data_IF_715187949833
#
_entry.id   IF_715187949833
#
_cell.length_a   1.000
_cell.length_b   1.000
_cell.length_c   1.000
_cell.angle_alpha   90.00
_cell.angle_beta   90.00
_cell.angle_gamma   90.00
#
_symmetry.space_group_name_H-M   'P 1'
#
loop_
_entity.id
_entity.type
_entity.pdbx_description
1 polymer ?
#
# COMPACT_ATOMS: atom_id res chain seq x y z
N UNK A 1 -18.04 -15.95 1.97
CA UNK A 1 -18.04 -16.35 3.24
C UNK A 1 -18.76 -17.26 3.17
N UNK A 2 -19.07 -17.68 4.94
CA UNK A 2 -19.25 -18.89 4.92
C UNK A 2 -20.46 -19.17 5.66
N UNK A 3 -21.47 -20.09 5.37
CA UNK A 3 -23.01 -20.24 6.08
C UNK A 3 -23.01 -20.94 7.17
N UNK A 4 -23.17 -20.84 8.38
CA UNK A 4 -23.19 -21.42 9.47
C UNK A 4 -24.47 -21.64 10.42
N UNK A 5 -25.53 -21.30 10.05
CA UNK A 5 -26.28 -21.72 10.21
C UNK A 5 -27.18 -23.15 10.84
N UNK A 6 -26.45 -24.13 10.12
CA UNK A 6 -26.57 -25.58 10.38
C UNK A 6 -25.87 -25.89 11.27
N UNK A 7 -24.84 -25.17 12.08
CA UNK A 7 -24.02 -25.13 12.77
C UNK A 7 -23.80 -24.41 14.43
N UNK A 8 -24.86 -23.51 14.49
CA UNK A 8 -25.34 -22.73 15.31
C UNK A 8 -26.22 -24.20 16.54
N UNK A 9 -26.04 -23.82 17.93
CA UNK A 9 -26.82 -24.16 19.03
C UNK A 9 -27.41 -22.85 19.24
N UNK A 10 -29.06 -22.66 18.64
CA UNK A 10 -29.52 -21.51 18.89
C UNK A 10 -30.14 -21.81 20.49
N UNK A 11 -29.94 -20.16 20.90
CA UNK A 11 -30.30 -20.10 22.23
C UNK A 11 -29.35 -20.82 23.40
N UNK A 12 -28.00 -21.44 22.78
CA UNK A 12 -26.97 -21.66 23.61
C UNK A 12 -25.55 -20.93 23.95
N UNK A 13 -24.64 -20.95 23.96
CA UNK A 13 -23.15 -20.73 24.08
C UNK A 13 -22.63 -21.53 22.72
N UNK A 14 -21.69 -20.46 22.10
CA UNK A 14 -21.32 -21.04 20.44
C UNK A 14 -19.71 -21.04 20.80
N UNK A 15 -18.75 -21.63 20.68
CA UNK A 15 -17.54 -22.00 20.80
C UNK A 15 -16.99 -21.41 19.27
N UNK A 16 -16.41 -20.44 19.08
CA UNK A 16 -15.37 -20.19 17.33
C UNK A 16 -14.11 -20.14 17.66
N UNK A 17 -13.73 -20.79 17.15
CA UNK A 17 -12.00 -21.36 17.22
C UNK A 17 -11.56 -21.24 15.87
N UNK A 18 -10.47 -20.18 15.28
CA UNK A 18 -9.87 -19.97 14.64
C UNK A 18 -8.10 -20.35 14.80
N UNK A 19 -7.48 -20.73 13.75
CA UNK A 19 -5.97 -21.00 13.73
C UNK A 19 -5.88 -20.82 12.75
N UNK A 20 -4.44 -20.15 12.83
CA UNK A 20 -3.90 -19.26 11.63
C UNK A 20 -2.64 -19.69 11.60
N UNK A 21 -1.71 -19.44 10.42
CA UNK A 21 -0.45 -19.93 9.79
C UNK A 21 -0.19 -18.46 8.79
N UNK A 22 0.92 -18.24 9.59
CA UNK A 22 1.88 -17.15 8.75
C UNK A 22 3.30 -17.25 8.20
N UNK A 23 3.22 -18.81 7.68
CA UNK A 23 4.07 -19.27 6.88
C UNK A 23 4.06 -18.85 5.48
N UNK A 24 5.05 -18.53 4.87
CA UNK A 24 5.31 -18.20 3.41
C UNK A 24 5.51 -19.07 2.82
N UNK A 25 5.46 -19.36 1.25
CA UNK A 25 6.17 -20.44 0.34
C UNK A 25 6.26 -20.01 -0.78
N UNK A 26 6.99 -20.57 -1.68
CA UNK A 26 7.12 -20.18 -3.03
C UNK A 26 5.76 -20.28 -4.14
N UNK A 27 4.52 -20.59 -3.72
CA UNK A 27 2.90 -20.52 -4.14
C UNK A 27 2.15 -19.89 -3.17
N UNK A 28 2.41 -18.43 -1.49
CA UNK A 28 1.80 -18.13 -1.02
C UNK A 28 2.03 -16.40 -2.27
N UNK A 29 1.18 -15.57 -1.80
CA UNK A 29 1.49 -14.46 -2.44
C UNK A 29 0.63 -13.39 -0.81
N UNK A 30 2.45 -12.67 -0.39
CA UNK A 30 3.24 -12.88 -1.06
C UNK A 30 4.27 -14.06 -1.23
N UNK A 31 5.20 -14.01 -1.35
CA UNK A 31 6.33 -15.10 -1.76
C UNK A 31 6.79 -15.73 -0.06
N UNK A 32 7.32 -16.47 -0.10
CA UNK A 32 8.61 -16.64 0.85
C UNK A 32 9.51 -18.04 1.06
N UNK A 33 10.21 -18.67 1.73
CA UNK A 33 10.56 -19.76 2.27
C UNK A 33 10.95 -19.96 3.70
N UNK A 34 10.95 -20.78 4.13
CA UNK A 34 11.23 -21.67 5.51
C UNK A 34 12.92 -22.44 4.78
N UNK A 35 14.00 -21.61 6.12
CA UNK A 35 15.13 -22.93 5.65
C UNK A 35 15.47 -22.85 7.43
N UNK A 36 15.93 -24.29 7.03
CA UNK A 36 16.23 -25.17 8.62
C UNK A 36 17.80 -24.85 8.44
N UNK A 37 18.33 -24.77 9.53
CA UNK A 37 19.94 -24.35 9.64
C UNK A 37 20.36 -25.62 10.69
N UNK A 38 20.97 -26.43 9.52
CA UNK A 38 21.39 -27.61 10.48
C UNK A 38 23.03 -27.35 11.23
N UNK A 39 23.47 -26.72 11.26
CA UNK A 39 24.65 -26.17 11.51
C UNK A 39 24.90 -26.10 12.97
N UNK A 40 25.11 -27.25 14.25
CA UNK A 40 24.90 -26.87 15.65
C UNK A 40 26.14 -26.18 16.11
N UNK A 41 27.14 -25.79 15.36
CA UNK A 41 28.42 -25.08 15.98
C UNK A 41 27.58 -23.25 15.97
N UNK A 42 26.17 -23.31 15.16
CA UNK A 42 25.75 -21.52 15.00
C UNK A 42 24.46 -21.58 15.61
N UNK A 43 23.86 -22.68 15.18
CA UNK A 43 22.40 -22.91 15.41
C UNK A 43 21.70 -24.25 16.73
N UNK A 44 20.85 -23.54 17.40
CA UNK A 44 20.44 -24.90 18.17
C UNK A 44 19.39 -25.63 17.37
N UNK A 45 19.26 -26.87 17.56
CA UNK A 45 18.35 -28.04 17.19
C UNK A 45 17.21 -27.51 16.93
N UNK A 46 16.64 -27.85 15.27
CA UNK A 46 15.53 -27.60 15.15
C UNK A 46 15.40 -25.95 14.50
N UNK A 47 16.17 -24.64 14.60
CA UNK A 47 16.27 -23.69 14.62
C UNK A 47 15.98 -23.22 12.81
N UNK A 48 15.13 -22.80 12.51
CA UNK A 48 14.48 -22.44 10.84
C UNK A 48 14.29 -20.90 10.95
N UNK A 49 14.56 -20.20 10.37
CA UNK A 49 14.00 -18.57 9.37
C UNK A 49 12.87 -18.69 8.21
N UNK A 50 12.04 -17.90 8.63
CA UNK A 50 11.22 -17.69 6.98
C UNK A 50 11.86 -16.53 6.53
N UNK A 51 12.14 -16.83 5.23
CA UNK A 51 12.93 -15.51 4.52
C UNK A 51 11.65 -14.87 3.47
N UNK A 52 11.72 -14.00 3.02
CA UNK A 52 11.05 -13.03 1.94
C UNK A 52 11.63 -11.95 1.56
N UNK A 53 11.21 -11.76 0.33
CA UNK A 53 11.64 -10.42 -0.48
C UNK A 53 11.23 -9.21 -0.54
N UNK A 54 10.12 -8.70 0.55
CA UNK A 54 9.33 -7.93 0.91
C UNK A 54 9.75 -6.82 1.85
N UNK A 55 9.72 -5.98 1.65
CA UNK A 55 10.38 -4.14 2.72
C UNK A 55 9.22 -4.15 3.70
N UNK A 56 8.91 -5.51 4.03
CA UNK A 56 7.88 -4.96 5.75
C UNK A 56 7.89 -6.07 6.01
N UNK A 57 7.03 -5.77 7.30
CA UNK A 57 7.14 -6.69 8.81
C UNK A 57 5.63 -8.07 8.12
N UNK A 58 6.33 -9.13 8.01
CA UNK A 58 5.41 -10.34 8.17
C UNK A 58 4.17 -10.07 9.16
N UNK A 59 3.19 -8.90 9.94
CA UNK A 59 2.32 -9.14 11.01
C UNK A 59 1.54 -10.29 10.62
N UNK A 60 0.89 -11.14 11.25
CA UNK A 60 -0.23 -11.86 11.52
C UNK A 60 -0.99 -11.73 12.75
N UNK A 61 -2.51 -12.28 12.55
CA UNK A 61 -3.29 -12.45 13.34
C UNK A 61 -4.56 -11.89 13.10
N UNK A 62 -5.59 -12.11 13.63
CA UNK A 62 -6.64 -11.10 13.05
C UNK A 62 -6.53 -9.87 12.65
N UNK A 63 -6.32 -8.81 11.78
CA UNK A 63 -6.31 -7.91 11.47
C UNK A 63 -7.87 -6.67 11.31
N UNK A 64 -8.33 -7.05 11.16
CA UNK A 64 -10.17 -6.40 10.66
C UNK A 64 -11.24 -7.49 11.48
N UNK A 65 -12.38 -6.83 11.58
CA UNK A 65 -13.45 -6.98 12.55
C UNK A 65 -13.90 -8.40 12.10
N UNK A 66 -14.40 -9.35 13.22
CA UNK A 66 -14.66 -10.47 12.72
C UNK A 66 -16.21 -10.69 13.31
N UNK A 67 -17.18 -10.54 12.30
CA UNK A 67 -18.83 -10.16 12.49
C UNK A 67 -19.60 -11.52 12.12
N UNK A 68 -20.88 -11.59 12.88
CA UNK A 68 -21.74 -12.65 12.57
C UNK A 68 -23.19 -11.56 12.54
N UNK A 69 -23.59 -12.18 11.18
CA UNK A 69 -24.49 -11.07 10.35
C UNK A 69 -25.45 -12.27 10.28
N UNK A 70 -27.09 -11.66 10.02
CA UNK A 70 -27.94 -12.57 9.56
C UNK A 70 -28.89 -11.76 7.79
N UNK A 71 -29.34 -12.94 7.17
CA UNK A 71 -29.85 -12.58 5.89
C UNK A 71 -31.47 -13.25 5.93
N UNK A 72 -32.47 -13.10 5.20
CA UNK A 72 -33.46 -14.26 4.94
C UNK A 72 -32.91 -14.60 4.01
N UNK A 73 -33.80 -15.76 4.10
CA UNK A 73 -33.65 -17.40 3.30
C UNK A 73 -33.59 -16.94 1.62
N UNK A 74 -34.09 -16.07 1.37
CA UNK A 74 -33.90 -15.13 -0.19
C UNK A 74 -32.95 -13.92 0.43
N UNK A 75 -31.89 -13.81 -0.37
CA UNK A 75 -31.18 -12.42 -0.14
C UNK A 75 -30.19 -11.84 -1.32
N UNK A 76 -29.72 -10.23 -1.29
CA UNK A 76 -28.49 -10.44 -2.20
C UNK A 76 -27.45 -10.55 -1.89
N UNK A 77 -26.75 -11.30 -2.81
CA UNK A 77 -25.67 -11.77 -3.02
C UNK A 77 -24.41 -10.77 -3.55
N UNK A 78 -24.78 -9.76 -4.31
CA UNK A 78 -24.18 -9.28 -5.15
C UNK A 78 -24.76 -8.24 -5.48
N UNK A 79 -24.38 -6.74 -6.10
CA UNK A 79 -24.38 -5.78 -6.67
C UNK A 79 -23.83 -4.94 -7.34
N UNK A 80 -23.69 -4.55 -8.72
CA UNK A 80 -23.07 -3.93 -9.59
C UNK A 80 -23.30 -2.49 -10.02
N UNK A 81 -22.96 -1.61 -9.19
CA UNK A 81 -23.08 0.03 -9.24
C UNK A 81 -22.44 0.74 -10.25
N UNK A 82 -22.83 2.23 -10.42
CA UNK A 82 -22.33 3.38 -10.96
C UNK A 82 -23.01 4.88 -10.63
N UNK A 83 -22.01 5.57 -10.38
CA UNK A 83 -22.43 6.46 -8.94
C UNK A 83 -21.74 7.99 -9.32
N UNK A 84 -22.28 9.02 -8.53
CA UNK A 84 -21.35 10.24 -8.45
C UNK A 84 -22.18 11.05 -7.20
N UNK A 85 -21.58 11.91 -6.49
CA UNK A 85 -22.07 12.81 -5.51
C UNK A 85 -21.17 12.85 -4.29
N UNK A 86 -21.21 13.53 -2.80
CA UNK A 86 -20.23 14.30 -2.50
C UNK A 86 -20.56 14.64 -0.61
N UNK A 87 -19.68 14.80 -0.01
CA UNK A 87 -19.97 15.34 1.38
C UNK A 87 -19.04 14.62 3.20
N UNK A 88 -18.27 15.10 3.67
CA UNK A 88 -17.74 14.35 5.12
C UNK A 88 -17.85 15.27 6.09
N UNK A 89 -16.89 14.51 7.61
CA UNK A 89 -16.05 14.25 8.21
C UNK A 89 -15.80 14.59 9.32
N UNK A 90 -15.13 13.48 10.48
CA UNK A 90 -14.88 13.56 12.17
C UNK A 90 -13.89 12.57 12.33
N UNK A 91 -13.37 12.52 14.12
CA UNK A 91 -11.59 11.88 13.48
C UNK A 91 -11.29 11.71 15.63
N UNK A 92 -10.35 10.57 15.36
CA UNK A 92 -9.37 10.26 16.63
C UNK A 92 -9.09 9.07 17.27
N UNK A 93 -7.88 8.08 17.53
CA UNK A 93 -6.77 7.92 17.50
C UNK A 93 -5.90 6.93 17.96
N UNK A 94 -4.95 6.51 16.94
CA UNK A 94 -3.81 5.31 16.53
C UNK A 94 -3.73 3.83 17.09
N UNK A 95 -3.64 2.80 16.78
CA UNK A 95 -2.96 1.63 16.84
C UNK A 95 -2.69 0.75 15.52
N UNK A 96 -1.42 0.11 15.58
CA UNK A 96 -1.05 -0.76 14.90
C UNK A 96 -1.03 -1.00 13.49
N UNK A 97 -1.28 -2.83 13.06
CA UNK A 97 -1.36 -3.10 11.88
C UNK A 97 -3.28 -3.35 11.02
N UNK A 98 -3.99 -3.43 12.50
CA UNK A 98 -5.09 -3.80 12.18
C UNK A 98 -5.77 -2.16 12.37
N UNK A 99 -7.43 -2.58 12.03
CA UNK A 99 -7.88 -1.44 11.51
C UNK A 99 -7.80 -0.76 13.01
N UNK A 100 -8.07 0.48 12.74
CA UNK A 100 -8.81 1.52 13.82
C UNK A 100 -9.12 3.16 13.55
N UNK A 101 -10.19 3.18 13.15
CA UNK A 101 -10.88 4.20 12.39
C UNK A 101 -10.07 5.43 12.63
N UNK A 102 -10.11 5.79 14.37
CA UNK A 102 -9.08 6.74 14.84
C UNK A 102 -7.97 6.94 13.81
N UNK A 103 -6.97 6.11 13.18
CA UNK A 103 -5.90 5.98 12.17
C UNK A 103 -6.63 6.69 11.11
N UNK A 104 -7.53 6.01 10.26
CA UNK A 104 -7.97 6.16 8.98
C UNK A 104 -8.29 7.57 8.77
N UNK A 105 -8.94 8.36 9.87
CA UNK A 105 -9.74 9.72 9.76
C UNK A 105 -8.47 10.77 10.03
N UNK A 106 -7.10 10.36 10.88
CA UNK A 106 -5.86 11.33 11.13
C UNK A 106 -5.27 11.04 9.59
N UNK A 107 -5.45 10.42 8.61
CA UNK A 107 -4.03 10.00 8.01
C UNK A 107 -5.26 10.42 6.63
N UNK A 108 -6.17 10.44 6.35
CA UNK A 108 -7.30 11.07 5.33
C UNK A 108 -7.18 13.18 5.33
N UNK A 109 -7.03 13.26 7.27
CA UNK A 109 -7.20 14.53 7.48
C UNK A 109 -5.47 15.19 6.70
N UNK A 110 -4.56 14.00 7.15
CA UNK A 110 -3.01 14.63 6.87
C UNK A 110 -2.67 14.42 5.36
N UNK A 111 -3.25 13.91 4.36
CA UNK A 111 -3.82 13.85 2.94
C UNK A 111 -4.35 15.04 2.37
N UNK A 112 -5.19 15.44 2.89
CA UNK A 112 -6.08 16.81 2.62
C UNK A 112 -5.38 17.80 3.22
N UNK A 113 -4.27 17.94 4.21
CA UNK A 113 -3.54 19.11 4.65
C UNK A 113 -2.10 19.00 3.44
N UNK A 114 -1.69 18.10 3.08
CA UNK A 114 -0.95 17.75 2.17
C UNK A 114 -1.32 18.42 0.67
N UNK A 115 -2.94 18.34 0.22
CA UNK A 115 -3.61 18.44 -1.05
C UNK A 115 -2.90 16.96 -1.85
N UNK A 116 -2.54 16.24 -1.13
CA UNK A 116 -2.88 14.55 -1.65
C UNK A 116 -4.48 14.19 -2.22
N UNK A 117 -4.58 13.88 -3.16
CA UNK A 117 -5.62 14.08 -4.48
C UNK A 117 -5.70 11.91 -4.50
N UNK A 118 -4.91 11.41 -4.04
CA UNK A 118 -4.52 10.05 -4.50
C UNK A 118 -3.45 9.23 -3.39
N UNK A 119 -3.65 7.71 -3.73
CA UNK A 119 -2.70 7.13 -2.67
C UNK A 119 -2.87 5.47 -3.59
N UNK A 120 -2.22 4.71 -3.52
CA UNK A 120 -2.19 3.33 -3.60
C UNK A 120 -1.80 2.28 -2.23
N UNK A 121 -2.16 1.23 -1.89
CA UNK A 121 -2.50 0.13 -1.11
C UNK A 121 -1.34 -0.67 -0.80
N UNK A 122 -0.25 0.08 -0.68
CA UNK A 122 1.52 -0.71 -0.69
C UNK A 122 1.11 -1.50 0.31
N UNK A 123 1.26 -2.87 0.37
CA UNK A 123 1.53 -3.38 -0.63
C UNK A 123 0.30 -4.67 -0.90
N UNK A 124 -0.97 -4.60 -0.40
CA UNK A 124 -1.88 -5.51 0.08
C UNK A 124 -3.86 -4.80 -0.14
N UNK A 125 -4.54 -5.15 -0.63
CA UNK A 125 -5.68 -4.68 -0.46
C UNK A 125 -5.97 -4.19 1.45
N UNK A 126 -6.35 -2.40 1.00
CA UNK A 126 -6.65 -2.24 2.39
C UNK A 126 -7.82 -2.45 3.04
N UNK A 127 -8.00 -2.31 4.36
CA UNK A 127 -9.36 -2.84 4.94
C UNK A 127 -10.65 -1.97 4.54
N UNK A 128 -11.69 -2.41 4.34
CA UNK A 128 -12.79 -1.99 3.72
C UNK A 128 -13.11 -0.43 4.18
N UNK A 129 -12.94 -0.10 5.61
CA UNK A 129 -13.30 1.13 5.81
C UNK A 129 -12.28 1.84 5.98
N UNK A 130 -11.14 1.91 5.29
CA UNK A 130 -9.95 2.48 4.52
C UNK A 130 -10.67 3.07 3.26
N UNK A 131 -11.26 2.34 2.72
CA UNK A 131 -11.50 2.44 0.82
C UNK A 131 -12.85 3.55 0.95
N UNK A 132 -14.11 2.84 2.19
CA UNK A 132 -14.95 3.90 2.64
C UNK A 132 -15.00 5.14 2.81
N UNK A 133 -13.63 5.23 3.53
CA UNK A 133 -13.17 7.19 3.92
C UNK A 133 -12.64 7.60 2.51
N UNK A 134 -11.77 6.55 1.53
CA UNK A 134 -11.32 6.92 0.09
C UNK A 134 -12.62 7.27 -0.87
N UNK A 135 -13.82 6.56 -0.66
CA UNK A 135 -15.16 6.91 -1.50
C UNK A 135 -15.33 8.15 -0.98
N UNK A 136 -15.45 8.49 0.16
CA UNK A 136 -16.37 9.64 1.25
C UNK A 136 -15.61 11.09 1.07
N UNK A 137 -13.74 10.61 0.99
CA UNK A 137 -13.23 11.69 1.13
C UNK A 137 -12.57 12.02 -0.63
N UNK A 138 -12.76 11.92 -1.68
CA UNK A 138 -13.02 11.63 -2.52
C UNK A 138 -11.48 11.38 -3.12
N UNK A 139 -10.88 10.78 -2.65
CA UNK A 139 -9.48 10.17 -2.72
C UNK A 139 -9.06 9.38 -3.83
N UNK A 140 -8.53 9.13 -5.04
CA UNK A 140 -8.35 8.13 -5.94
C UNK A 140 -7.57 7.19 -5.40
N UNK A 141 -7.85 5.97 -5.64
CA UNK A 141 -7.26 4.73 -5.02
C UNK A 141 -6.71 3.88 -6.24
N UNK A 142 -4.72 3.80 -6.25
CA UNK A 142 -4.59 2.28 -7.05
C UNK A 142 -4.80 1.36 -5.87
N UNK A 143 -5.75 0.84 -6.39
CA UNK A 143 -5.54 -0.26 -5.66
C UNK A 143 -4.48 -1.81 -5.79
N UNK A 144 -4.26 -2.51 -5.12
CA UNK A 144 -2.57 -3.53 -5.28
C UNK A 144 -3.43 -4.86 -4.28
N UNK A 145 -2.69 -5.45 -5.23
CA UNK A 145 -3.23 -7.07 -4.73
C UNK A 145 -1.72 -7.90 -4.07
N UNK A 146 -1.54 -8.54 -3.14
CA UNK A 146 -0.25 -8.67 -2.05
C UNK A 146 1.06 -9.45 -3.21
N UNK A 147 1.02 -9.15 -4.50
CA UNK A 147 2.23 -9.43 -5.09
C UNK A 147 3.35 -8.93 -5.17
N UNK A 148 3.86 -8.95 -3.79
CA UNK A 148 5.15 -7.92 -3.70
C UNK A 148 5.88 -8.67 -3.86
N UNK A 149 7.41 -8.54 -5.08
CA UNK A 149 8.79 -8.99 -4.94
C UNK A 149 8.34 -10.39 -5.49
N UNK A 150 7.91 -10.88 -6.35
CA UNK A 150 7.66 -12.09 -6.73
C UNK A 150 9.02 -12.31 -7.68
N UNK A 151 9.11 -13.57 -7.65
CA UNK A 151 10.73 -14.10 -8.26
C UNK A 151 10.45 -15.78 -8.63
N UNK A 152 9.30 -16.11 -9.08
CA UNK A 152 8.94 -17.33 -9.55
C UNK A 152 7.65 -17.36 -9.94
N UNK A 153 7.87 -17.50 -11.16
CA UNK A 153 6.13 -17.61 -12.03
C UNK A 153 5.22 -18.59 -12.50
N UNK A 154 5.67 -20.07 -11.92
CA UNK A 154 4.70 -21.30 -12.32
C UNK A 154 3.67 -20.85 -12.23
N UNK A 155 2.67 -21.87 -12.65
CA UNK A 155 1.52 -22.07 -12.83
C UNK A 155 0.15 -21.95 -11.60
N UNK A 156 1.17 -23.14 -10.84
CA UNK A 156 0.04 -22.82 -9.22
C UNK A 156 -0.24 -21.65 -8.61
N UNK A 157 1.20 -20.63 -8.49
CA UNK A 157 1.41 -19.39 -8.37
C UNK A 157 0.26 -18.72 -9.25
N UNK A 158 0.07 -18.69 -10.30
CA UNK A 158 -0.09 -17.65 -11.42
C UNK A 158 -1.87 -17.89 -11.14
N UNK A 159 -2.04 -19.65 -11.00
CA UNK A 159 -3.72 -19.64 -10.55
C UNK A 159 -4.03 -19.35 -9.32
N UNK A 160 -3.15 -19.18 -7.91
CA UNK A 160 -3.87 -18.18 -6.74
C UNK A 160 -3.52 -16.68 -7.60
N UNK A 161 -2.59 -16.29 -8.11
CA UNK A 161 -2.92 -14.73 -8.23
C UNK A 161 -4.13 -14.55 -8.79
N UNK A 162 -4.44 -15.10 -10.03
CA UNK A 162 -5.66 -14.97 -10.94
C UNK A 162 -6.90 -15.23 -9.61
N UNK A 163 -7.06 -16.25 -8.59
CA UNK A 163 -7.94 -16.23 -8.02
C UNK A 163 -7.85 -14.80 -7.11
N UNK A 164 -6.82 -14.49 -6.59
CA UNK A 164 -6.57 -13.41 -5.32
C UNK A 164 -6.77 -11.60 -6.18
N UNK A 165 -6.61 -11.67 -7.36
CA UNK A 165 -7.51 -10.42 -8.04
C UNK A 165 -8.39 -10.69 -8.33
N UNK A 166 -9.41 -11.80 -8.49
CA UNK A 166 -11.42 -12.00 -8.18
C UNK A 166 -11.52 -11.77 -7.04
N UNK A 167 -10.42 -12.24 -5.86
CA UNK A 167 -11.53 -11.61 -4.67
C UNK A 167 -11.26 -10.45 -4.21
N UNK A 168 -9.78 -9.69 -5.07
CA UNK A 168 -9.72 -8.10 -4.65
C UNK A 168 -11.02 -7.18 -5.37
N UNK A 169 -11.36 -7.83 -6.69
CA UNK A 169 -12.06 -7.29 -7.84
C UNK A 169 -13.25 -7.48 -7.54
N UNK A 170 -13.86 -8.66 -6.96
CA UNK A 170 -15.01 -8.44 -6.35
C UNK A 170 -15.90 -8.12 -5.20
N UNK A 171 -14.63 -7.94 -4.44
CA UNK A 171 -15.08 -6.66 -3.07
C UNK A 171 -15.27 -5.25 -3.61
N UNK A 172 -13.99 -4.79 -4.40
CA UNK A 172 -13.98 -2.96 -4.20
C UNK A 172 -14.42 -2.70 -6.16
N UNK A 173 -15.11 -3.35 -7.00
CA UNK A 173 -15.84 -2.93 -7.88
C UNK A 173 -16.40 -1.90 -8.21
N UNK A 174 -17.38 -1.45 -7.38
CA UNK A 174 -18.31 -0.58 -6.88
C UNK A 174 -17.87 0.71 -6.26
N UNK A 175 -16.19 0.43 -5.77
CA UNK A 175 -15.77 1.59 -5.35
C UNK A 175 -15.84 3.21 -6.20
N UNK A 176 -16.02 4.12 -6.21
CA UNK A 176 -15.56 5.27 -6.81
C UNK A 176 -14.29 5.76 -6.76
N UNK A 177 -13.74 5.54 -6.02
CA UNK A 177 -12.27 6.03 -5.23
C UNK A 177 -11.50 5.20 -6.17
N UNK A 178 -11.66 3.66 -6.37
CA UNK A 178 -10.69 2.65 -7.05
C UNK A 178 -10.71 3.70 -8.53
N UNK A 179 -9.47 3.74 -9.25
CA UNK A 179 -9.43 4.20 -10.36
C UNK A 179 -8.18 3.40 -11.19
N UNK A 180 -7.68 2.48 -10.48
CA UNK A 180 -6.74 1.90 -11.13
C UNK A 180 -6.59 0.17 -10.01
N UNK A 181 -6.11 -1.07 -10.63
CA UNK A 181 -6.10 -2.19 -10.20
C UNK A 181 -4.31 -2.05 -10.91
N UNK A 182 -3.67 -2.54 -9.34
CA UNK A 182 -2.12 -2.92 -9.45
C UNK A 182 -2.30 -4.62 -8.79
N UNK A 183 -2.09 -5.26 -9.94
CA UNK A 183 -1.29 -6.75 -10.17
C UNK A 183 -0.05 -6.67 -9.88
N UNK A 184 0.75 -6.36 -9.07
CA UNK A 184 1.90 -6.20 -8.21
C UNK A 184 2.78 -5.25 -8.39
N UNK A 185 4.06 -5.48 -7.38
CA UNK A 185 4.78 -4.53 -6.90
C UNK A 185 6.33 -5.11 -7.17
N UNK A 186 6.83 -4.45 -7.83
CA UNK A 186 8.50 -5.02 -7.85
C UNK A 186 9.01 -6.39 -8.34
N UNK A 187 8.18 -7.44 -9.19
CA UNK A 187 8.62 -8.69 -9.51
C UNK A 187 9.65 -8.34 -10.25
N UNK A 188 10.29 -9.84 -10.41
CA UNK A 188 11.42 -10.15 -11.10
C UNK A 188 10.87 -10.42 -12.62
N UNK A 189 10.34 -8.89 -13.41
CA UNK A 189 10.12 -8.57 -14.71
C UNK A 189 10.93 -8.88 -15.65
N UNK A 190 12.14 -9.23 -15.33
CA UNK A 190 13.26 -9.41 -16.16
C UNK A 190 13.30 -10.95 -16.88
N UNK A 191 12.41 -11.65 -15.94
CA UNK A 191 12.54 -13.03 -16.20
C UNK A 191 11.44 -13.13 -17.30
N UNK A 192 11.74 -13.94 -18.91
CA UNK A 192 11.30 -14.33 -19.56
C UNK A 192 9.70 -15.25 -18.76
N UNK A 193 9.61 -15.98 -17.97
CA UNK A 193 8.76 -16.50 -17.67
C UNK A 193 7.16 -15.32 -16.95
N UNK A 194 7.73 -14.14 -16.83
CA UNK A 194 7.11 -13.28 -15.96
C UNK A 194 6.20 -12.61 -17.28
N UNK A 195 6.15 -12.61 -18.26
CA UNK A 195 6.18 -11.90 -19.12
C UNK A 195 4.52 -12.88 -19.58
N UNK A 196 4.09 -13.99 -19.58
CA UNK A 196 3.96 -15.11 -19.76
C UNK A 196 2.48 -15.30 -18.52
N UNK A 197 3.23 -15.07 -17.83
CA UNK A 197 2.22 -14.88 -16.21
C UNK A 197 1.63 -13.73 -16.23
N UNK A 198 1.84 -12.40 -15.61
CA UNK A 198 1.44 -11.30 -15.80
C UNK A 198 0.53 -10.65 -16.79
N UNK A 199 0.51 -11.19 -18.33
CA UNK A 199 -0.12 -11.14 -19.41
C UNK A 199 -2.11 -11.71 -19.10
N UNK A 200 -1.28 -13.14 -18.05
CA UNK A 200 -2.77 -13.70 -18.09
C UNK A 200 -3.52 -13.77 -16.59
N UNK A 201 -2.75 -12.64 -15.67
CA UNK A 201 -3.06 -12.31 -14.79
C UNK A 201 -4.20 -11.00 -14.87
N UNK A 202 -2.90 -9.80 -15.97
CA UNK A 202 -4.09 -8.33 -16.30
C UNK A 202 -5.28 -8.99 -17.73
N UNK A 203 -5.21 -10.05 -18.11
CA UNK A 203 -6.10 -10.65 -18.79
C UNK A 203 -7.43 -10.99 -17.66
N UNK A 204 -7.10 -11.98 -17.27
CA UNK A 204 -8.14 -12.44 -16.20
C UNK A 204 -8.85 -11.18 -14.94
N UNK A 205 -7.78 -9.95 -15.04
CA UNK A 205 -8.48 -8.91 -14.35
C UNK A 205 -9.31 -8.05 -14.85
N UNK A 206 -8.78 -7.77 -16.34
CA UNK A 206 -10.04 -7.26 -17.26
C UNK A 206 -11.16 -7.67 -17.48
N UNK A 207 -11.63 -9.23 -17.91
CA UNK A 207 -12.23 -9.85 -17.71
C UNK A 207 -13.54 -9.48 -16.73
N UNK A 208 -13.07 -9.63 -15.29
CA UNK A 208 -13.38 -9.78 -14.07
C UNK A 208 -14.18 -7.79 -14.11
N UNK A 209 -12.92 -6.60 -14.20
CA UNK A 209 -13.35 -5.47 -14.59
C UNK A 209 -12.93 -4.43 -15.85
N UNK A 210 -13.64 -4.93 -16.85
CA UNK A 210 -13.21 -4.25 -17.91
C UNK A 210 -13.19 -2.86 -17.59
N UNK A 211 -14.18 -1.72 -17.05
CA UNK A 211 -14.37 -0.47 -17.04
C UNK A 211 -12.73 0.49 -16.26
N UNK A 212 -11.62 -0.39 -15.61
CA UNK A 212 -10.61 0.20 -15.14
C UNK A 212 -9.46 -0.57 -15.69
N UNK A 213 -8.33 0.71 -15.93
CA UNK A 213 -7.09 0.18 -15.87
C UNK A 213 -6.00 -0.54 -15.31
N UNK A 214 -5.58 -1.66 -15.37
CA UNK A 214 -4.42 -2.59 -14.70
C UNK A 214 -3.31 -2.08 -14.97
N UNK A 215 -2.41 -2.26 -13.82
CA UNK A 215 -1.14 -1.69 -14.05
C UNK A 215 -0.22 -2.92 -13.42
N UNK A 216 0.93 -2.84 -13.58
CA UNK A 216 2.23 -3.79 -12.60
C UNK A 216 2.95 -2.40 -12.10
N UNK A 217 3.45 -2.39 -10.48
CA UNK A 217 4.75 -1.40 -10.51
C UNK A 217 6.22 -1.91 -10.72
N UNK A 218 7.14 -1.64 -11.73
CA UNK A 218 7.81 -1.68 -11.75
C UNK A 218 9.30 -0.89 -11.43
N UNK A 219 10.40 -1.63 -10.94
CA UNK A 219 11.81 -0.95 -10.84
C UNK A 219 12.93 -1.05 -12.24
N UNK A 220 13.64 0.08 -11.89
CA UNK A 220 15.15 -0.06 -12.86
C UNK A 220 16.47 -0.66 -12.06
N UNK A 221 16.26 -1.62 -11.13
CA UNK A 221 17.71 -1.85 -10.40
C UNK A 221 17.57 -0.75 -9.19
N UNK A 222 18.66 -0.47 -8.71
CA UNK A 222 18.93 0.20 -7.55
C UNK A 222 19.27 1.80 -8.40
N UNK A 223 18.82 2.67 -7.83
CA UNK A 223 18.86 4.20 -7.88
C UNK A 223 20.17 4.51 -6.97
N UNK A 224 21.14 4.04 -7.68
CA UNK A 224 22.47 4.45 -7.20
C UNK A 224 22.75 5.96 -7.43
N UNK A 225 22.52 6.73 -6.64
CA UNK A 225 22.92 8.14 -7.02
C UNK A 225 23.98 8.68 -6.77
N UNK A 226 25.19 9.21 -7.75
CA UNK A 226 26.45 9.64 -7.89
C UNK A 226 26.04 10.45 -7.37
N UNK A 227 27.10 11.16 -6.05
CA UNK A 227 27.17 11.84 -5.01
C UNK A 227 28.08 12.84 -5.81
N UNK A 228 27.33 14.37 -6.57
CA UNK A 228 28.20 15.34 -7.18
C UNK A 228 28.80 16.46 -6.06
N UNK A 229 30.08 16.24 -5.82
CA UNK A 229 30.49 17.61 -5.19
C UNK A 229 29.75 17.05 -3.00
N UNK A 230 30.51 17.81 -2.39
CA UNK A 230 30.24 17.62 -0.67
C UNK A 230 29.41 19.17 -0.56
N UNK A 231 28.70 18.99 0.69
CA UNK A 231 28.03 19.84 1.57
C UNK A 231 26.59 20.68 1.13
N UNK A 232 25.61 20.85 1.88
CA UNK A 232 25.69 19.71 3.25
C UNK A 232 24.27 19.30 3.33
N UNK A 233 24.12 17.97 2.70
CA UNK A 233 23.17 17.07 2.65
C UNK A 233 23.54 15.67 3.02
N UNK A 234 23.06 14.77 4.04
CA UNK A 234 23.90 13.67 4.65
C UNK A 234 22.59 12.67 4.38
N UNK A 235 23.15 10.98 3.50
CA UNK A 235 22.24 9.80 3.49
C UNK A 235 20.98 9.68 4.22
N UNK A 236 20.62 10.41 5.49
CA UNK A 236 19.74 10.37 6.49
C UNK A 236 19.00 11.27 7.42
N UNK A 237 19.88 11.98 7.19
CA UNK A 237 18.83 13.95 7.39
C UNK A 237 17.76 14.30 6.87
N UNK A 238 16.65 15.13 7.04
CA UNK A 238 15.45 15.63 6.63
C UNK A 238 15.90 16.68 4.94
N UNK A 239 17.14 17.26 5.66
CA UNK A 239 17.70 17.85 4.14
C UNK A 239 18.09 17.16 3.31
N UNK A 240 18.56 16.15 3.52
CA UNK A 240 18.76 15.13 2.19
C UNK A 240 17.33 14.79 1.64
N UNK A 241 16.36 14.41 2.39
CA UNK A 241 14.54 14.23 2.01
C UNK A 241 14.52 14.96 0.98
N UNK A 242 14.41 16.10 2.02
CA UNK A 242 14.15 17.28 1.02
C UNK A 242 14.98 18.12 -0.65
N UNK A 243 16.18 18.08 -0.33
CA UNK A 243 16.69 17.84 -1.91
C UNK A 243 16.32 16.91 -2.56
N UNK A 244 16.47 15.49 -2.22
CA UNK A 244 16.00 14.68 -3.05
C UNK A 244 14.83 14.13 -4.05
N UNK A 245 13.88 15.09 -2.91
CA UNK A 245 12.62 15.59 -3.80
C UNK A 245 12.04 16.67 -4.41
N UNK A 246 13.48 17.90 -4.43
CA UNK A 246 13.28 19.04 -4.85
C UNK A 246 13.87 18.08 -6.17
N UNK A 247 15.25 17.29 -6.32
CA UNK A 247 15.50 16.87 -7.80
C UNK A 247 14.59 16.24 -8.36
N UNK A 248 13.83 15.21 -7.68
CA UNK A 248 12.79 14.45 -8.47
C UNK A 248 11.75 15.16 -8.92
N UNK A 249 11.26 16.59 -8.30
CA UNK A 249 10.16 17.44 -8.91
C UNK A 249 10.81 18.05 -10.09
N UNK A 250 12.18 18.57 -10.18
CA UNK A 250 12.42 19.13 -11.32
C UNK A 250 12.30 17.89 -12.72
N UNK A 251 12.68 16.60 -12.09
CA UNK A 251 12.75 15.41 -13.15
C UNK A 251 11.32 15.46 -14.12
N UNK A 252 10.25 15.22 -12.89
CA UNK A 252 8.44 15.38 -12.97
C UNK A 252 7.78 16.48 -13.89
N UNK A 253 8.55 17.73 -13.72
CA UNK A 253 7.75 18.87 -14.57
C UNK A 253 8.74 18.54 -15.91
N UNK A 254 9.89 18.35 -15.64
CA UNK A 254 10.70 18.00 -17.02
C UNK A 254 9.60 17.07 -18.27
N UNK A 255 8.95 16.10 -17.37
CA UNK A 255 8.37 14.56 -17.63
C UNK A 255 6.61 15.26 -18.01
N UNK A 256 6.37 16.21 -16.98
CA UNK A 256 5.01 16.43 -17.56
C UNK A 256 4.81 17.79 -18.27
N UNK A 257 5.60 18.08 -18.76
CA UNK A 257 6.06 19.14 -19.82
C UNK A 257 5.73 18.96 -21.55
N UNK A 258 6.16 17.39 -21.14
CA UNK A 258 6.02 16.33 -22.76
C UNK A 258 4.60 15.85 -22.60
N UNK A 259 3.79 16.29 -21.40
CA UNK A 259 2.16 15.40 -21.83
C UNK A 259 1.61 14.24 -21.58
N UNK A 260 3.01 13.28 -21.13
CA UNK A 260 2.55 11.47 -21.04
C UNK A 260 3.09 11.39 -19.19
N UNK A 261 3.30 12.43 -18.36
CA UNK A 261 3.77 11.95 -17.12
C UNK A 261 1.92 12.64 -16.11
N UNK A 262 0.87 11.61 -15.88
CA UNK A 262 0.33 12.12 -15.41
C UNK A 262 -0.42 12.24 -13.72
N UNK A 263 0.93 11.76 -12.88
CA UNK A 263 0.64 11.42 -11.35
C UNK A 263 2.31 11.26 -11.02
N UNK A 264 2.07 11.59 -9.56
CA UNK A 264 3.64 11.39 -8.79
C UNK A 264 3.33 10.69 -7.50
N UNK A 265 3.43 9.96 -6.76
CA UNK A 265 3.25 9.15 -5.57
C UNK A 265 4.74 9.14 -4.75
N UNK A 266 4.96 10.09 -3.56
CA UNK A 266 5.82 9.59 -2.78
C UNK A 266 6.05 8.37 -1.98
N UNK A 267 7.23 7.92 -1.77
CA UNK A 267 7.87 6.34 -0.64
C UNK A 267 8.19 7.43 0.49
N UNK A 268 7.50 7.53 1.62
CA UNK A 268 6.28 6.70 1.74
C UNK A 268 5.56 7.63 2.46
N UNK A 269 4.02 7.68 2.82
CA UNK A 269 3.62 8.92 3.26
C UNK A 269 3.77 8.65 4.95
N UNK A 270 4.29 7.41 5.86
CA UNK A 270 4.82 7.50 6.99
C UNK A 270 5.70 6.36 7.49
N UNK A 271 6.80 6.63 8.58
CA UNK A 271 7.54 5.98 9.02
C UNK A 271 6.57 4.21 9.25
N UNK A 272 7.68 3.64 8.91
CA UNK A 272 6.33 1.90 9.19
C UNK A 272 7.64 0.69 9.47
N UNK A 273 7.41 -0.34 9.62
CA UNK A 273 7.85 -0.91 10.27
C UNK A 273 8.72 -2.80 9.40
N UNK A 274 9.84 -2.67 9.67
CA UNK A 274 10.44 -3.83 8.15
C UNK A 274 11.10 -4.54 9.65
N UNK A 275 11.48 -6.11 8.72
CA UNK A 275 12.44 -6.75 9.38
C UNK A 275 13.55 -6.21 10.14
N UNK A 276 14.40 -6.69 10.92
CA UNK A 276 15.51 -6.46 11.39
C UNK A 276 16.66 -6.35 10.46
N UNK A 277 17.81 -5.55 10.29
CA UNK A 277 18.41 -5.77 8.86
C UNK A 277 19.32 -4.50 9.26
N UNK A 278 20.65 -4.31 8.93
CA UNK A 278 21.65 -3.11 8.95
C UNK A 278 21.18 -1.39 8.35
N UNK A 279 20.62 -2.13 7.03
CA UNK A 279 19.93 -1.20 5.85
C UNK A 279 18.26 -0.41 6.69
N UNK A 280 17.97 -0.90 8.13
CA UNK A 280 16.37 -0.52 8.68
C UNK A 280 16.83 0.01 10.10
N UNK A 281 16.70 1.04 10.22
CA UNK A 281 17.29 1.86 11.73
C UNK A 281 15.53 1.78 12.33
N UNK A 282 15.11 1.00 12.75
CA UNK A 282 14.21 0.67 13.35
C UNK A 282 13.16 0.61 12.61
N UNK A 283 13.37 -0.17 11.24
CA UNK A 283 12.05 0.10 10.20
C UNK A 283 12.46 0.92 9.01
N UNK A 284 11.35 1.17 8.20
CA UNK A 284 11.50 1.83 6.81
C UNK A 284 11.51 3.94 7.41
N UNK A 285 12.37 4.30 7.38
CA UNK A 285 12.73 5.87 7.50
C UNK A 285 12.19 6.43 6.33
N UNK A 286 11.69 6.47 5.13
CA UNK A 286 11.16 7.56 3.94
C UNK A 286 9.96 7.98 4.34
N UNK A 287 9.19 7.25 5.52
CA UNK A 287 8.17 8.32 5.60
C UNK A 287 8.49 10.11 5.44
N UNK A 288 7.09 10.55 4.83
CA UNK A 288 7.17 12.33 5.12
C UNK A 288 6.61 12.70 6.69
N UNK A 289 5.67 11.51 6.94
CA UNK A 289 5.29 11.74 8.55
C UNK A 289 5.89 10.97 9.20
N UNK A 290 6.48 11.15 10.35
CA UNK A 290 6.77 9.80 11.18
C UNK A 290 5.91 8.92 11.51
N UNK A 291 6.37 7.89 12.47
CA UNK A 291 4.80 6.65 12.50
C UNK A 291 3.90 7.34 13.19
N UNK A 292 4.41 8.43 13.83
CA UNK A 292 2.98 9.19 15.10
C UNK A 292 2.30 10.31 14.45
N UNK A 293 2.44 10.17 12.83
CA UNK A 293 2.23 11.11 12.35
C UNK A 293 2.03 12.66 12.53
N UNK A 294 3.24 12.92 12.86
CA UNK A 294 3.69 14.53 13.28
C UNK A 294 4.45 14.19 11.58
N UNK A 295 4.66 15.93 11.15
CA UNK A 295 5.62 15.99 9.86
C UNK A 295 6.85 15.83 9.99
N UNK A 296 7.73 15.48 9.11
CA UNK A 296 9.28 16.11 8.68
C UNK A 296 8.94 17.39 8.23
N UNK A 297 9.95 18.07 7.65
CA UNK A 297 10.04 19.01 6.54
C UNK A 297 9.93 18.23 5.57
N UNK A 298 10.29 17.60 4.73
CA UNK A 298 9.70 16.94 3.41
C UNK A 298 8.45 17.06 3.41
N UNK A 299 7.40 17.17 4.77
CA UNK A 299 5.63 17.07 4.26
C UNK A 299 4.96 18.51 4.29
N UNK A 300 5.99 19.62 4.41
CA UNK A 300 5.90 20.91 4.04
C UNK A 300 6.12 21.29 3.08
N UNK A 301 7.66 20.60 2.12
CA UNK A 301 7.93 20.77 0.97
C UNK A 301 6.79 20.21 -0.42
N UNK A 302 6.40 18.78 0.36
CA UNK A 302 5.15 18.46 -0.44
C UNK A 302 4.28 19.22 -0.63
N UNK A 303 3.80 19.78 0.73
CA UNK A 303 2.44 19.89 0.84
C UNK A 303 2.56 21.49 -0.19
N UNK A 304 3.36 22.02 -0.22
CA UNK A 304 3.68 23.27 -1.25
C UNK A 304 3.35 22.92 -2.66
N UNK A 305 4.42 21.59 -2.80
CA UNK A 305 4.07 21.10 -4.24
C UNK A 305 2.48 20.98 -4.53
N UNK A 306 1.93 20.22 -3.90
CA UNK A 306 0.85 19.81 -4.51
C UNK A 306 -0.35 20.60 -4.19
N UNK A 307 -0.06 21.51 -3.49
CA UNK A 307 -1.15 23.01 -3.69
C UNK A 307 -0.72 23.71 -4.73
N UNK A 308 0.52 23.69 -5.12
CA UNK A 308 1.38 24.61 -6.46
C UNK A 308 0.67 23.89 -7.63
N UNK A 309 0.36 22.29 -7.38
CA UNK A 309 -0.01 22.00 -9.21
C UNK A 309 -1.23 21.90 -9.02
N UNK A 310 -2.31 22.01 -7.93
CA UNK A 310 -3.61 22.19 -7.59
C UNK A 310 -3.98 23.74 -8.39
N UNK A 311 -3.46 24.81 -8.25
CA UNK A 311 -3.56 25.76 -8.29
C UNK A 311 -3.99 26.86 -7.01
N UNK A 312 -4.27 26.15 -5.98
CA UNK A 312 -4.58 26.99 -4.61
C UNK A 312 -2.97 27.30 -3.55
N UNK A 313 -2.24 27.83 -4.38
CA UNK A 313 -1.08 28.16 -3.29
C UNK A 313 -1.53 29.82 -2.77
N UNK A 314 -2.27 30.49 -3.02
CA UNK A 314 -3.36 31.81 -2.39
C UNK A 314 -3.22 30.98 -0.74
N UNK A 315 -3.41 29.83 -0.15
CA UNK A 315 -3.61 29.02 1.28
C UNK A 315 -2.34 28.87 1.64
N UNK A 316 -1.40 29.47 1.08
CA UNK A 316 -0.11 29.16 1.48
C UNK A 316 0.83 30.01 1.87
N UNK A 317 0.60 30.97 1.25
CA UNK A 317 1.20 32.60 1.03
C UNK A 317 2.27 32.36 -0.25
N UNK A 318 3.68 33.26 -0.17
CA UNK A 318 4.58 33.49 -0.88
C UNK A 318 5.64 32.68 -0.79
N UNK A 319 6.78 32.17 -1.91
CA UNK A 319 7.12 30.76 -1.80
C UNK A 319 8.20 31.16 -1.16
N UNK A 320 9.11 32.68 -0.75
CA UNK A 320 10.03 33.02 -0.56
C UNK A 320 10.04 32.91 1.63
N UNK A 321 8.33 32.24 1.89
CA UNK A 321 8.00 32.99 3.33
C UNK A 321 8.25 31.72 3.52
N UNK A 322 7.77 30.42 2.72
CA UNK A 322 8.16 28.50 3.09
C UNK A 322 10.06 28.43 3.29
N UNK A 323 10.69 28.57 2.06
CA UNK A 323 11.79 28.73 2.22
C UNK A 323 12.79 29.19 3.57
N UNK A 324 12.13 30.35 3.96
CA UNK A 324 12.24 31.24 5.12
C UNK A 324 11.82 30.45 6.70
N UNK A 325 10.41 29.64 6.95
CA UNK A 325 10.14 28.95 7.70
C UNK A 325 11.07 27.39 7.74
N UNK A 326 11.53 27.09 6.46
CA UNK A 326 12.15 25.52 6.41
C UNK A 326 13.69 26.15 6.96
N UNK A 327 14.25 27.06 6.69
CA UNK A 327 15.72 27.06 6.34
C UNK A 327 16.25 28.26 7.41
N UNK A 328 15.23 28.75 8.52
CA UNK A 328 15.41 29.34 9.83
C UNK A 328 15.09 28.95 11.39
#
# INVERSE_FOLDING_TARGET
MAEISSHLSFSQENLVTVAINNTLTPTTIPQGSIHFHNDPTRYPAGYFTQSYNFDFTNYAGIHRPVFLYTTPRIYIEDILLTTAVDGTSASLKIRGKGLDYPLVVKDFSLLKWLGANSFRTSHYPYAEEIMDMADQEGIMVVDECPAVGLSGFGEVLMNKHILVMRELVRRDKNRPSVIMWSVGNEPQSNQEAAANYFRSVVKATHEDDPTRPVTCVLNRGPIEFAVGDPDPAFTWSEEYQVELMLQNFEAFDKLRSQGFFVGEMIWNFADFATPQGSKRVAGNKKGVFTRNRQPKTAAHVLRWRYHSLAGTTQQLGNRTALWRHIFS
#
